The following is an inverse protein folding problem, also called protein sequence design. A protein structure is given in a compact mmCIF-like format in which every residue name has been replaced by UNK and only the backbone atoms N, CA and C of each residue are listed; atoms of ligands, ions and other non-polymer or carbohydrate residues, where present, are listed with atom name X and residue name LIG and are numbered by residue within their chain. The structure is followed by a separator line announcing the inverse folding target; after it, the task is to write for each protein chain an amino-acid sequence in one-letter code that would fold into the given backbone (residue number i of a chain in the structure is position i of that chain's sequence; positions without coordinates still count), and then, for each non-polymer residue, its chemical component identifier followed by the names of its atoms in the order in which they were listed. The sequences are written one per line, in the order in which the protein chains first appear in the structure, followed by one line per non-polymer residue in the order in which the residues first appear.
data_IF_259793505466
#
_entry.id   IF_259793505466
#
_cell.length_a   1.000
_cell.length_b   1.000
_cell.length_c   1.000
_cell.angle_alpha   90.00
_cell.angle_beta   90.00
_cell.angle_gamma   90.00
#
_symmetry.space_group_name_H-M   'P 1'
#
loop_
_entity.id
_entity.type
_entity.pdbx_description
1 polymer ?
#
# COMPACT_ATOMS: atom_id res chain seq x y z
N UNK A 1 33.40 -5.01 -2.72
CA UNK A 1 32.58 -3.29 -3.73
C UNK A 1 31.37 -2.68 -2.49
N UNK A 2 31.97 -1.40 -1.92
CA UNK A 2 31.02 -1.09 -1.48
C UNK A 2 30.39 -0.05 -2.11
N UNK A 3 29.01 -0.67 -1.61
CA UNK A 3 27.78 -0.01 -2.31
C UNK A 3 27.43 1.29 -1.12
N UNK A 4 27.83 2.36 -1.71
CA UNK A 4 27.38 4.02 -1.26
C UNK A 4 26.10 3.72 -1.49
N UNK A 5 25.26 3.83 -0.31
CA UNK A 5 23.55 4.11 -0.66
C UNK A 5 23.96 5.56 -0.31
N UNK A 6 23.80 6.04 -1.67
CA UNK A 6 23.38 7.26 -2.29
C UNK A 6 22.30 8.11 -0.87
N UNK A 7 22.91 8.90 0.19
CA UNK A 7 21.67 9.38 0.67
C UNK A 7 20.80 10.24 -0.22
N UNK A 8 19.58 9.60 -0.38
CA UNK A 8 18.68 10.36 -1.34
C UNK A 8 17.93 11.21 -0.54
N UNK A 9 18.50 12.73 -1.14
CA UNK A 9 17.91 13.75 0.27
C UNK A 9 16.82 13.95 -1.01
N UNK A 10 15.25 14.51 0.16
CA UNK A 10 14.32 14.54 -1.09
C UNK A 10 14.58 16.33 -1.22
N UNK A 11 14.19 16.55 -2.57
CA UNK A 11 13.90 17.64 -2.87
C UNK A 11 13.69 18.67 -2.28
N UNK A 12 13.60 20.29 -2.12
CA UNK A 12 13.19 21.43 -1.68
C UNK A 12 11.35 21.38 -1.84
N UNK A 13 11.29 20.90 -3.20
CA UNK A 13 10.05 20.48 -4.10
C UNK A 13 9.09 19.20 -3.57
N UNK A 14 9.73 18.05 -3.23
CA UNK A 14 9.26 17.38 -2.64
C UNK A 14 8.56 17.78 -1.19
N UNK A 15 10.12 18.24 -0.80
CA UNK A 15 9.46 18.53 0.73
C UNK A 15 7.82 19.43 1.15
N UNK A 16 7.77 20.03 0.23
CA UNK A 16 6.99 21.24 0.05
C UNK A 16 5.61 20.63 -0.71
N UNK A 17 5.60 19.48 -1.26
CA UNK A 17 4.32 19.00 -1.95
C UNK A 17 4.08 17.84 -0.75
N UNK A 18 4.66 17.06 0.17
CA UNK A 18 4.84 16.36 1.29
C UNK A 18 4.12 17.29 2.39
N UNK A 19 4.55 18.22 2.72
CA UNK A 19 3.82 19.39 3.23
C UNK A 19 2.53 19.69 3.55
N UNK A 20 2.18 19.68 2.11
CA UNK A 20 0.57 20.07 1.49
C UNK A 20 -0.18 18.80 1.70
N UNK A 21 0.49 17.61 1.74
CA UNK A 21 -0.55 16.05 1.56
C UNK A 21 -1.79 15.77 3.35
N UNK A 22 -2.62 15.77 2.82
CA UNK A 22 -3.23 14.95 4.35
C UNK A 22 -3.21 13.49 4.43
N UNK A 23 -3.85 13.46 5.59
CA UNK A 23 -3.43 11.48 5.96
C UNK A 23 -4.40 11.16 4.93
N UNK A 24 -5.62 11.39 4.35
CA UNK A 24 -6.50 10.83 3.22
C UNK A 24 -5.60 10.59 2.39
N UNK A 25 -4.82 11.52 1.59
CA UNK A 25 -4.06 11.15 0.31
C UNK A 25 -3.55 9.71 0.29
N UNK A 26 -3.01 9.43 2.04
CA UNK A 26 -2.01 8.39 1.90
C UNK A 26 -3.12 7.00 1.97
N UNK A 27 -4.51 7.01 2.22
CA UNK A 27 -5.57 6.02 2.23
C UNK A 27 -6.15 5.08 1.14
N UNK A 28 -5.20 4.99 0.05
CA UNK A 28 -5.45 4.76 -0.92
C UNK A 28 -6.77 4.22 -1.71
N UNK A 29 -7.10 2.93 -1.92
CA UNK A 29 -8.52 2.84 -2.19
C UNK A 29 -9.24 1.98 -1.36
N UNK A 30 -8.64 2.04 0.26
CA UNK A 30 -8.99 1.52 1.36
C UNK A 30 -10.13 2.39 2.32
N UNK A 31 -9.72 3.91 2.25
CA UNK A 31 -10.56 4.78 2.52
C UNK A 31 -10.44 5.05 4.11
N UNK A 32 -9.38 4.32 4.91
CA UNK A 32 -9.95 3.85 6.23
C UNK A 32 -10.76 5.05 6.88
N UNK A 33 -10.57 6.17 6.78
CA UNK A 33 -10.44 8.02 7.23
C UNK A 33 -12.17 7.98 7.35
N UNK A 34 -12.72 7.59 6.35
CA UNK A 34 -14.17 7.33 6.44
C UNK A 34 -14.82 6.21 7.11
N UNK A 35 -14.58 5.35 7.59
CA UNK A 35 -14.56 3.93 8.61
C UNK A 35 -14.49 4.98 10.15
N UNK A 36 -15.41 3.94 10.50
CA UNK A 36 -15.44 3.71 11.94
C UNK A 36 -14.21 2.81 12.90
N UNK A 37 -13.99 2.77 13.93
CA UNK A 37 -13.28 1.87 14.72
C UNK A 37 -13.52 0.39 13.87
N UNK A 38 -14.60 0.61 14.60
CA UNK A 38 -15.11 -0.85 14.48
C UNK A 38 -15.36 -1.48 12.86
N UNK A 39 -15.37 -0.45 11.95
CA UNK A 39 -15.88 -1.14 10.10
C UNK A 39 -14.52 -1.62 9.79
N UNK A 40 -13.04 -0.68 10.31
CA UNK A 40 -11.88 -0.33 9.94
C UNK A 40 -11.25 -2.08 10.46
N UNK A 41 -11.26 -2.70 12.07
CA UNK A 41 -11.46 -3.35 11.94
C UNK A 41 -12.12 -5.06 11.59
N UNK A 42 -13.17 -4.48 11.43
CA UNK A 42 -13.94 -5.44 10.20
C UNK A 42 -13.60 -6.25 8.62
N UNK A 43 -13.02 -4.71 8.30
CA UNK A 43 -12.05 -4.95 6.95
C UNK A 43 -10.50 -5.29 6.90
N UNK A 44 -9.99 -5.51 8.33
CA UNK A 44 -8.83 -6.15 8.53
C UNK A 44 -9.54 -7.71 8.89
N UNK A 45 -10.20 -7.94 9.40
CA UNK A 45 -10.62 -9.22 9.78
C UNK A 45 -10.90 -9.79 8.21
N UNK A 46 -11.88 -9.15 7.35
CA UNK A 46 -12.01 -9.78 6.21
C UNK A 46 -10.93 -9.58 5.16
N UNK A 47 -9.91 -8.99 5.15
CA UNK A 47 -8.78 -8.59 4.55
C UNK A 47 -7.98 -10.03 4.68
N UNK A 48 -7.89 -10.39 5.90
CA UNK A 48 -6.67 -11.64 7.22
C UNK A 48 -8.01 -12.87 6.58
N UNK A 49 -8.95 -12.88 6.63
CA UNK A 49 -9.65 -14.44 5.67
C UNK A 49 -9.64 -14.00 4.04
N UNK A 50 -9.43 -13.15 3.66
CA UNK A 50 -9.15 -13.53 1.99
C UNK A 50 -8.02 -14.17 1.65
N UNK A 51 -7.15 -13.53 2.38
CA UNK A 51 -5.43 -13.61 2.49
C UNK A 51 -5.35 -15.23 2.77
N UNK A 52 -5.41 -15.31 3.51
CA UNK A 52 -5.55 -16.76 4.00
C UNK A 52 -6.29 -18.03 3.46
N UNK A 53 -7.34 -17.93 2.62
CA UNK A 53 -8.31 -18.38 2.32
C UNK A 53 -7.65 -18.57 0.48
N UNK A 54 -6.83 -18.08 -0.01
CA UNK A 54 -6.87 -17.56 -1.30
C UNK A 54 -4.97 -16.99 -1.85
N UNK A 55 -4.18 -17.65 -0.59
CA UNK A 55 -2.67 -17.78 -0.45
C UNK A 55 -2.58 -18.82 -0.72
N UNK A 56 -1.51 -18.61 -2.06
CA UNK A 56 -1.18 -19.69 -3.07
C UNK A 56 -2.34 -20.74 -4.09
N UNK A 57 -3.34 -20.31 -3.64
CA UNK A 57 -4.40 -20.27 -5.22
C UNK A 57 -4.59 -19.79 -6.21
N UNK A 58 -3.72 -18.88 -6.23
CA UNK A 58 -3.54 -18.07 -7.39
C UNK A 58 -2.92 -18.99 -9.07
N UNK A 59 -3.72 -18.94 -10.23
CA UNK A 59 -3.91 -20.29 -11.07
C UNK A 59 -2.35 -19.06 -11.62
N UNK A 60 -1.39 -19.84 -11.69
CA UNK A 60 0.11 -19.00 -12.38
C UNK A 60 -0.36 -18.15 -13.53
N UNK A 61 -0.18 -17.31 -14.31
CA UNK A 61 -0.58 -16.89 -15.36
C UNK A 61 -0.34 -17.77 -16.81
N UNK A 62 -0.99 -17.68 -17.18
CA UNK A 62 -0.62 -18.52 -18.67
C UNK A 62 0.52 -18.05 -19.44
N UNK A 63 1.41 -18.30 -20.02
CA UNK A 63 2.58 -18.15 -20.60
C UNK A 63 2.14 -17.78 -22.06
N UNK A 64 1.93 -16.18 -22.06
CA UNK A 64 1.93 -15.54 -23.20
C UNK A 64 2.99 -16.07 -24.27
N UNK A 65 2.63 -17.22 -25.25
CA UNK A 65 3.61 -17.78 -26.15
C UNK A 65 3.23 -16.39 -27.23
N UNK A 66 4.65 -16.09 -27.39
CA UNK A 66 4.86 -14.97 -28.33
C UNK A 66 5.04 -15.33 -29.74
#
# INVERSE_FOLDING_TARGET
MNSRKSEIRPSAEFERALAQCTREDFDGHTEFYRLTPEQRLEWLCQAAAFVHEFKGKARPAAKRER
#
